data_IF_546852641199
#
_entry.id   IF_546852641199
#
_cell.length_a   1.000
_cell.length_b   1.000
_cell.length_c   1.000
_cell.angle_alpha   90.00
_cell.angle_beta   90.00
_cell.angle_gamma   90.00
#
_symmetry.space_group_name_H-M   'P 1'
#
loop_
_entity.id
_entity.type
_entity.pdbx_description
1 polymer ?
#
# COMPACT_ATOMS: atom_id res chain seq x y z
N UNK A 1 9.30 -2.45 17.33
CA UNK A 1 8.00 -2.09 17.00
C UNK A 1 8.23 -2.47 15.72
N UNK A 2 7.03 -2.84 15.43
CA UNK A 2 6.42 -3.33 13.66
C UNK A 2 6.60 -1.82 13.03
N UNK A 3 7.81 -2.26 11.43
CA UNK A 3 7.82 -1.16 10.67
C UNK A 3 6.88 -0.23 10.13
N UNK A 4 5.70 -0.36 10.16
CA UNK A 4 4.62 0.63 9.76
C UNK A 4 4.26 1.39 11.15
N UNK A 5 4.84 1.39 12.07
CA UNK A 5 5.15 1.77 13.20
C UNK A 5 5.83 3.21 13.27
N UNK A 6 7.03 3.18 12.20
CA UNK A 6 8.12 4.33 12.30
C UNK A 6 7.16 5.56 11.12
N UNK A 7 6.37 5.35 10.37
CA UNK A 7 5.49 6.32 9.65
C UNK A 7 4.71 7.29 10.64
N UNK A 8 4.38 7.03 11.77
CA UNK A 8 3.33 7.07 12.73
C UNK A 8 3.96 8.02 14.06
N UNK A 9 5.42 7.30 14.06
CA UNK A 9 5.92 8.27 15.42
C UNK A 9 6.93 9.23 14.52
N UNK A 10 7.35 9.03 13.57
CA UNK A 10 8.06 10.39 12.70
C UNK A 10 8.51 10.37 11.33
N UNK A 11 6.96 10.58 10.77
CA UNK A 11 6.49 11.24 9.74
C UNK A 11 7.59 10.22 8.65
N UNK A 12 6.93 10.87 7.03
CA UNK A 12 8.35 10.24 6.21
C UNK A 12 9.83 9.69 6.30
N UNK A 13 10.33 10.88 7.05
CA UNK A 13 11.52 10.73 7.49
C UNK A 13 11.86 9.25 8.07
N UNK A 14 11.59 9.10 8.91
CA UNK A 14 11.55 8.07 10.07
C UNK A 14 11.16 6.86 9.24
N UNK A 15 10.10 6.91 8.36
CA UNK A 15 9.24 5.65 7.76
C UNK A 15 10.80 5.16 6.16
N UNK A 16 11.23 6.15 5.89
CA UNK A 16 12.47 6.03 4.69
C UNK A 16 13.86 5.34 5.74
N UNK A 17 14.20 6.27 6.61
CA UNK A 17 15.37 5.14 7.29
C UNK A 17 14.85 3.69 8.02
N UNK A 18 14.16 3.73 8.68
CA UNK A 18 13.08 2.16 8.88
C UNK A 18 13.32 1.44 7.63
N UNK A 19 12.84 1.86 6.31
CA UNK A 19 12.92 0.70 5.39
C UNK A 19 14.44 0.59 4.84
N UNK A 20 14.72 1.56 5.11
CA UNK A 20 16.59 2.12 3.93
C UNK A 20 17.30 0.30 5.22
N UNK A 21 17.17 0.82 6.45
CA UNK A 21 17.96 -0.11 7.47
C UNK A 21 17.55 -1.21 7.44
N UNK A 22 16.57 -1.76 7.07
CA UNK A 22 15.55 -2.91 7.35
C UNK A 22 15.93 -3.63 5.97
N UNK A 23 15.90 -3.23 4.49
CA UNK A 23 15.75 -3.72 3.50
C UNK A 23 16.82 -3.37 2.90
N UNK A 24 17.85 -2.50 3.29
CA UNK A 24 19.10 -2.22 2.38
C UNK A 24 18.64 -1.30 1.43
N UNK A 25 17.47 -0.34 1.54
CA UNK A 25 16.77 0.19 0.34
C UNK A 25 17.73 1.49 0.18
N UNK A 26 18.25 2.32 -1.17
CA UNK A 26 18.18 3.83 -0.72
C UNK A 26 16.91 4.46 -1.48
N UNK A 27 16.17 4.91 -0.39
CA UNK A 27 15.16 5.58 -0.59
C UNK A 27 15.26 7.08 -0.69
N UNK A 28 15.47 8.16 -2.29
CA UNK A 28 15.85 9.40 -2.28
C UNK A 28 14.10 9.89 -1.83
N UNK A 29 13.61 9.44 -2.10
CA UNK A 29 11.94 10.35 -2.22
C UNK A 29 10.73 9.52 -1.21
N UNK A 30 10.05 10.82 -1.24
CA UNK A 30 8.82 9.78 -0.60
C UNK A 30 7.49 11.19 -1.09
N UNK A 31 6.63 9.89 -1.58
CA UNK A 31 5.22 10.67 -1.66
C UNK A 31 4.19 10.07 -0.84
N UNK A 32 3.53 10.94 -0.16
CA UNK A 32 2.37 10.65 0.86
C UNK A 32 1.14 11.17 0.70
N UNK A 33 -0.30 10.50 0.33
CA UNK A 33 -1.32 10.83 0.38
C UNK A 33 -2.23 10.59 1.25
N UNK A 34 -3.41 11.75 1.16
CA UNK A 34 -4.52 11.54 2.49
C UNK A 34 -5.51 10.44 1.58
N UNK A 35 -6.39 9.88 2.29
CA UNK A 35 -7.57 9.13 1.66
C UNK A 35 -8.34 9.92 1.38
N UNK A 36 -8.77 11.55 1.77
CA UNK A 36 -9.35 12.25 0.66
C UNK A 36 -8.43 12.63 -1.03
N UNK A 37 -7.36 12.58 -0.76
CA UNK A 37 -6.73 12.91 -2.34
C UNK A 37 -6.44 11.70 -3.10
N UNK A 38 -6.69 10.35 -2.49
CA UNK A 38 -6.89 8.92 -3.16
C UNK A 38 -8.27 8.98 -4.01
N UNK A 39 -9.29 9.43 -2.86
CA UNK A 39 -10.80 9.70 -3.18
C UNK A 39 -11.24 10.24 -4.38
N UNK A 40 -10.80 11.80 -4.15
CA UNK A 40 -10.45 12.86 -5.29
C UNK A 40 -9.88 11.93 -6.63
N UNK A 41 -8.97 11.80 -6.96
CA UNK A 41 -8.29 11.15 -7.87
C UNK A 41 -8.70 10.53 -8.59
N UNK A 42 -9.68 9.41 -7.91
CA UNK A 42 -10.00 8.50 -8.37
C UNK A 42 -11.44 8.98 -9.01
N UNK A 43 -12.55 10.07 -8.67
CA UNK A 43 -13.68 10.42 -8.58
C UNK A 43 -13.00 11.67 -10.13
N UNK A 44 -11.72 11.78 -10.18
CA UNK A 44 -11.36 13.05 -11.51
C UNK A 44 -11.64 11.80 -12.65
N UNK A 45 -10.71 10.75 -12.34
CA UNK A 45 -10.63 9.40 -13.35
C UNK A 45 -12.02 8.80 -14.08
N UNK A 46 -13.05 9.51 -13.37
CA UNK A 46 -14.44 8.89 -13.38
C UNK A 46 -14.48 7.46 -12.69
N UNK A 47 -14.17 7.28 -11.43
CA UNK A 47 -14.32 5.68 -11.14
C UNK A 47 -13.47 4.72 -11.76
N UNK A 48 -13.88 3.24 -10.65
CA UNK A 48 -12.87 2.18 -10.89
C UNK A 48 -14.06 0.91 -10.80
N UNK A 49 -13.93 0.06 -11.63
CA UNK A 49 -14.76 -1.24 -12.07
C UNK A 49 -14.09 -2.13 -11.01
N UNK A 50 -14.69 -3.10 -10.01
CA UNK A 50 -14.13 -3.52 -9.01
C UNK A 50 -15.39 -4.84 -8.83
N UNK A 51 -14.76 -5.94 -8.86
CA UNK A 51 -15.52 -7.25 -8.16
C UNK A 51 -15.81 -7.25 -6.54
N UNK A 52 -17.07 -7.04 -6.25
CA UNK A 52 -17.25 -7.14 -4.79
C UNK A 52 -17.87 -8.47 -4.44
N UNK A 53 -16.51 -8.99 -3.72
CA UNK A 53 -17.57 -10.65 -3.24
C UNK A 53 -18.65 -10.69 -2.05
N UNK A 54 -19.72 -11.48 -1.90
CA UNK A 54 -20.94 -11.52 -1.23
C UNK A 54 -20.16 -11.56 0.33
N UNK A 55 -19.41 -11.78 0.35
CA UNK A 55 -18.16 -11.65 2.10
C UNK A 55 -18.26 -10.03 2.01
N UNK A 56 -17.46 -9.55 0.94
CA UNK A 56 -16.74 -8.15 1.21
C UNK A 56 -18.07 -7.12 1.17
N UNK A 57 -19.50 -7.63 0.22
CA UNK A 57 -20.64 -6.63 0.30
C UNK A 57 -21.05 -7.03 2.08
N UNK A 58 -20.83 -7.38 2.80
CA UNK A 58 -21.87 -7.85 4.07
C UNK A 58 -20.91 -6.46 4.82
N UNK A 59 -19.95 -6.03 4.64
CA UNK A 59 -18.76 -5.21 5.65
C UNK A 59 -18.68 -4.02 4.68
N UNK A 60 -18.70 -3.62 3.46
CA UNK A 60 -18.28 -2.58 2.66
C UNK A 60 -18.95 -1.43 3.47
N UNK A 61 -20.14 -1.59 3.55
CA UNK A 61 -20.91 -0.49 3.14
C UNK A 61 -20.23 0.34 4.91
N UNK A 62 -20.15 -0.47 5.69
CA UNK A 62 -19.46 0.56 7.11
C UNK A 62 -18.30 0.94 6.62
N UNK A 63 -17.71 0.46 5.93
CA UNK A 63 -16.21 1.14 5.63
C UNK A 63 -16.51 2.42 5.08
N UNK A 64 -17.67 2.39 3.65
CA UNK A 64 -17.92 3.83 2.98
C UNK A 64 -18.12 4.37 3.80
N UNK A 65 -18.92 4.26 4.70
CA UNK A 65 -19.39 5.58 5.96
C UNK A 65 -18.31 6.17 6.87
N UNK A 66 -17.47 5.09 7.26
CA UNK A 66 -16.24 5.41 7.86
C UNK A 66 -15.19 6.45 7.28
N UNK A 67 -15.32 6.06 5.58
CA UNK A 67 -14.41 7.10 4.96
C UNK A 67 -14.97 7.80 4.19
N UNK A 68 -16.81 8.26 3.95
CA UNK A 68 -17.38 9.58 4.11
C UNK A 68 -16.65 10.52 5.19
N UNK A 69 -17.03 10.07 6.35
CA UNK A 69 -16.76 10.62 7.81
C UNK A 69 -15.16 11.24 7.16
N UNK A 70 -14.35 10.36 7.67
CA UNK A 70 -12.93 10.28 7.75
C UNK A 70 -12.55 11.21 6.61
N UNK A 71 -13.28 11.52 5.33
CA UNK A 71 -12.19 12.28 4.38
C UNK A 71 -13.37 13.66 3.54
N UNK A 72 -14.60 13.65 4.10
CA UNK A 72 -15.67 14.81 3.65
C UNK A 72 -16.20 15.06 2.55
N UNK A 73 -15.79 13.63 2.16
CA UNK A 73 -16.10 13.20 0.64
C UNK A 73 -17.59 12.42 0.96
N UNK A 74 -18.76 13.30 0.41
CA UNK A 74 -20.17 12.18 -0.07
C UNK A 74 -19.79 10.67 -0.91
N UNK A 75 -20.37 9.99 -0.89
CA UNK A 75 -20.28 8.89 -1.20
C UNK A 75 -22.16 7.97 -1.39
N UNK A 76 -22.12 6.62 -1.59
CA UNK A 76 -23.40 6.19 -1.56
C UNK A 76 -23.15 4.51 -1.17
N UNK A 77 -23.87 3.45 -0.69
CA UNK A 77 -23.96 2.38 -0.36
C UNK A 77 -24.00 1.67 -1.42
N UNK A 78 -23.14 0.67 -1.60
CA UNK A 78 -23.19 -0.35 -2.51
C UNK A 78 -24.51 -1.28 -2.54
N UNK A 79 -25.24 -1.44 -3.42
CA UNK A 79 -26.65 -2.05 -3.30
C UNK A 79 -26.86 -3.61 -3.65
N UNK A 80 -25.37 -3.96 -4.22
CA UNK A 80 -24.87 -5.70 -4.64
C UNK A 80 -24.05 -6.42 -4.04
N UNK A 81 -23.85 -7.07 -4.22
CA UNK A 81 -22.32 -7.90 -4.46
C UNK A 81 -22.28 -8.00 -6.03
N UNK A 82 -20.89 -8.22 -6.55
CA UNK A 82 -20.43 -8.82 -7.90
C UNK A 82 -20.05 -7.49 -8.65
N UNK A 83 -19.80 -7.18 -9.41
CA UNK A 83 -19.45 -6.05 -10.15
C UNK A 83 -20.02 -4.66 -9.97
N UNK A 84 -19.39 -3.83 -9.52
CA UNK A 84 -19.52 -2.36 -8.88
C UNK A 84 -18.69 -1.28 -9.71
N UNK A 85 -18.79 -0.33 -10.04
CA UNK A 85 -18.57 0.87 -10.42
C UNK A 85 -18.06 1.62 -9.23
N UNK A 86 -16.85 1.73 -8.77
CA UNK A 86 -16.73 2.45 -7.01
C UNK A 86 -16.80 3.60 -7.70
N UNK A 87 -17.02 4.76 -6.74
CA UNK A 87 -16.33 5.47 -6.78
C UNK A 87 -15.12 6.04 -5.59
N UNK A 88 -14.59 6.99 -5.86
CA UNK A 88 -13.13 7.02 -5.02
C UNK A 88 -13.45 6.80 -3.38
N UNK A 89 -14.70 7.16 -2.98
CA UNK A 89 -14.72 6.91 -1.61
C UNK A 89 -15.43 5.61 -1.39
N UNK A 90 -15.74 4.52 -2.33
CA UNK A 90 -15.98 3.23 -2.30
C UNK A 90 -14.84 2.67 -2.64
N UNK A 91 -13.76 2.94 -3.71
CA UNK A 91 -12.66 2.73 -4.17
C UNK A 91 -11.93 2.72 -2.48
N UNK A 92 -11.59 3.38 -2.05
CA UNK A 92 -10.99 3.81 -0.52
C UNK A 92 -11.43 2.97 0.36
N UNK A 93 -12.85 3.18 0.70
CA UNK A 93 -13.58 1.75 1.64
C UNK A 93 -13.26 0.82 1.32
N UNK A 94 -13.12 -0.24 0.08
CA UNK A 94 -12.62 -1.03 -0.52
C UNK A 94 -11.22 -1.77 -0.11
N UNK A 95 -10.45 -0.80 -0.51
CA UNK A 95 -8.65 -0.89 -0.01
C UNK A 95 -8.75 -0.97 1.51
N UNK A 96 -9.49 -0.56 2.17
CA UNK A 96 -9.48 -0.67 3.87
C UNK A 96 -9.94 -1.93 4.80
N UNK A 97 -10.52 -2.50 3.67
CA UNK A 97 -11.12 -3.88 4.00
C UNK A 97 -10.64 -4.94 5.46
N UNK A 98 -10.98 -5.31 6.36
CA UNK A 98 -9.93 -5.77 7.42
C UNK A 98 -10.54 -6.49 8.16
N UNK A 99 -12.08 -6.53 8.46
CA UNK A 99 -13.07 -7.31 9.68
C UNK A 99 -12.83 -8.84 8.96
N UNK A 100 -12.88 -9.64 7.54
CA UNK A 100 -12.95 -10.21 6.83
C UNK A 100 -11.98 -11.53 7.23
N UNK A 101 -10.43 -10.96 6.96
CA UNK A 101 -9.53 -11.68 6.31
C UNK A 101 -8.13 -11.25 6.93
N UNK A 102 -7.10 -11.41 6.13
CA UNK A 102 -5.47 -11.37 7.00
C UNK A 102 -5.01 -9.92 6.57
N UNK A 103 -4.45 -9.45 6.85
CA UNK A 103 -3.49 -8.15 6.12
C UNK A 103 -3.34 -8.43 4.65
N UNK A 104 -2.47 -9.84 4.48
CA UNK A 104 -2.44 -9.53 3.13
C UNK A 104 -3.72 -9.25 2.16
N UNK A 105 -4.97 -10.09 2.90
CA UNK A 105 -6.17 -9.25 1.41
C UNK A 105 -5.79 -8.17 1.30
N UNK A 106 -5.95 -7.75 2.74
CA UNK A 106 -6.29 -6.18 2.79
C UNK A 106 -5.20 -5.47 1.73
N UNK A 107 -4.20 -5.68 1.58
CA UNK A 107 -2.84 -5.77 0.67
C UNK A 107 -3.25 -5.76 -0.88
N UNK A 108 -3.58 -7.33 -0.88
CA UNK A 108 -4.26 -7.63 -2.37
C UNK A 108 -5.05 -6.71 -3.04
N UNK A 109 -6.51 -5.91 -2.10
CA UNK A 109 -6.81 -5.43 -2.26
C UNK A 109 -6.67 -3.59 -2.53
N UNK A 110 -5.74 -3.06 -2.10
CA UNK A 110 -4.70 -2.19 -2.05
C UNK A 110 -3.75 -2.39 -3.69
N UNK A 111 -3.44 -3.25 -4.10
CA UNK A 111 -2.84 -3.05 -5.21
C UNK A 111 -3.18 -2.89 -6.71
N UNK A 112 -4.91 -3.76 -6.31
CA UNK A 112 -5.52 -3.86 -6.98
C UNK A 112 -5.97 -2.59 -7.73
N UNK A 113 -6.52 -1.61 -6.21
CA UNK A 113 -7.08 -0.38 -6.83
C UNK A 113 -5.89 0.68 -7.37
N UNK A 114 -4.38 0.54 -6.73
CA UNK A 114 -3.21 1.04 -7.50
C UNK A 114 -3.64 0.13 -9.22
N UNK A 115 -3.75 -0.56 -9.16
CA UNK A 115 -3.61 -1.40 -10.98
C UNK A 115 -4.75 -0.40 -11.38
N UNK A 116 -5.63 -0.40 -11.05
CA UNK A 116 -6.66 0.07 -11.95
C UNK A 116 -6.81 1.58 -12.34
N UNK A 117 -6.48 2.45 -11.08
CA UNK A 117 -6.12 3.76 -11.09
C UNK A 117 -5.15 4.12 -12.25
N UNK A 118 -4.00 3.25 -12.01
CA UNK A 118 -2.86 3.57 -13.02
C UNK A 118 -3.21 3.19 -14.87
N UNK A 119 -4.16 2.01 -14.24
CA UNK A 119 -4.72 1.83 -16.05
C UNK A 119 -5.97 3.30 -16.35
N UNK A 120 -6.24 3.47 -15.55
CA UNK A 120 -7.49 4.82 -15.74
C UNK A 120 -6.19 6.30 -16.13
N UNK A 121 -5.43 6.21 -15.58
CA UNK A 121 -4.24 7.07 -15.58
C UNK A 121 -3.93 7.22 -17.08
N UNK A 122 -3.17 6.18 -17.36
CA UNK A 122 -3.22 6.17 -18.74
C UNK A 122 -4.07 6.28 -19.73
N UNK A 123 -4.62 6.07 -19.63
CA UNK A 123 -6.46 6.24 -20.39
C UNK A 123 -6.49 7.62 -20.44
N UNK A 124 -6.59 8.63 -19.70
CA UNK A 124 -6.67 10.15 -19.37
C UNK A 124 -6.24 10.66 -20.36
N UNK A 125 -7.04 11.75 -20.85
CA UNK A 125 -6.47 13.08 -21.65
C UNK A 125 -5.69 13.66 -21.15
N UNK A 126 -5.29 14.81 -21.88
CA UNK A 126 -3.76 16.02 -21.40
C UNK A 126 -4.97 16.69 -20.29
N UNK A 127 -6.48 17.00 -20.34
CA UNK A 127 -6.86 17.59 -19.48
C UNK A 127 -7.19 17.42 -18.42
N UNK A 128 -7.65 15.77 -18.32
CA UNK A 128 -7.78 15.15 -17.11
C UNK A 128 -6.85 15.28 -16.23
N UNK A 129 -5.43 14.78 -16.76
CA UNK A 129 -4.32 14.92 -16.07
C UNK A 129 -3.84 16.28 -15.48
N UNK A 130 -4.19 17.45 -16.35
CA UNK A 130 -3.89 18.69 -15.71
C UNK A 130 -4.87 19.02 -14.69
N UNK A 131 -6.37 18.83 -14.59
CA UNK A 131 -7.05 18.37 -13.51
C UNK A 131 -6.54 18.33 -12.52
N UNK A 132 -6.28 16.48 -12.40
CA UNK A 132 -5.79 15.61 -11.46
C UNK A 132 -4.17 16.48 -11.09
N UNK A 133 -3.49 17.06 -11.99
CA UNK A 133 -2.11 17.74 -11.36
C UNK A 133 -2.47 18.76 -10.16
N UNK A 134 -3.70 20.15 -10.50
CA UNK A 134 -4.17 20.62 -9.48
C UNK A 134 -4.77 20.76 -8.88
N UNK A 135 -5.50 19.74 -8.52
CA UNK A 135 -6.33 18.92 -8.06
C UNK A 135 -5.83 18.56 -6.45
N UNK A 136 -4.65 17.72 -7.26
CA UNK A 136 -4.15 16.64 -6.13
C UNK A 136 -3.18 16.93 -5.86
N UNK A 137 -2.36 17.21 -6.21
CA UNK A 137 -1.03 17.98 -6.15
C UNK A 137 -0.92 18.97 -4.62
N UNK A 138 -1.84 19.83 -4.35
CA UNK A 138 -1.75 20.45 -2.79
C UNK A 138 -2.80 19.48 -1.93
N UNK A 139 -2.95 18.25 -1.82
CA UNK A 139 -3.26 17.28 -1.06
C UNK A 139 -2.11 16.69 -0.74
N UNK A 140 -1.16 16.60 -1.36
CA UNK A 140 0.03 15.87 -1.82
C UNK A 140 1.27 16.36 -0.78
N UNK A 141 2.01 15.71 0.37
CA UNK A 141 3.08 15.44 1.20
C UNK A 141 4.27 15.01 0.36
N UNK A 142 5.23 15.87 -0.53
CA UNK A 142 6.21 15.17 -1.32
C UNK A 142 7.35 15.50 -1.22
N UNK A 143 8.53 14.83 -0.65
CA UNK A 143 9.90 15.75 -1.18
C UNK A 143 10.33 15.64 -2.74
N UNK A 144 9.26 15.09 -3.31
CA UNK A 144 10.03 15.15 -4.98
C UNK A 144 9.45 16.03 -5.73
N UNK A 145 10.04 17.18 -6.42
CA UNK A 145 10.10 19.17 -6.51
C UNK A 145 8.69 18.39 -7.75
N UNK A 146 7.87 19.75 -8.13
CA UNK A 146 7.27 20.03 -9.12
C UNK A 146 7.76 19.54 -10.42
N UNK A 147 8.85 20.25 -11.11
CA UNK A 147 9.43 19.60 -11.71
C UNK A 147 9.54 18.31 -12.39
N UNK A 148 9.77 17.49 -11.23
CA UNK A 148 10.05 15.75 -11.25
C UNK A 148 8.29 15.02 -11.29
N UNK A 149 7.20 15.82 -10.74
CA UNK A 149 6.62 15.30 -10.70
C UNK A 149 5.82 15.41 -12.13
N UNK A 150 6.13 16.30 -12.55
CA UNK A 150 5.47 16.72 -13.86
C UNK A 150 6.00 15.97 -15.19
N UNK A 151 7.25 15.92 -15.09
CA UNK A 151 8.06 14.88 -15.83
C UNK A 151 7.52 13.47 -15.93
N UNK A 152 7.33 12.83 -14.64
CA UNK A 152 6.93 11.47 -14.70
C UNK A 152 5.45 11.83 -14.99
N UNK A 153 4.66 12.50 -14.60
CA UNK A 153 3.22 12.70 -15.36
C UNK A 153 3.25 12.39 -16.63
N UNK A 154 3.90 13.46 -17.49
CA UNK A 154 4.27 13.27 -19.04
C UNK A 154 4.50 11.85 -19.33
N UNK A 155 5.16 10.88 -18.59
CA UNK A 155 5.93 9.59 -19.28
C UNK A 155 5.09 8.76 -18.48
N UNK A 156 3.89 9.23 -18.05
CA UNK A 156 2.76 7.76 -17.29
C UNK A 156 2.20 6.54 -18.19
N UNK A 157 2.38 6.76 -19.33
CA UNK A 157 1.88 6.19 -20.77
C UNK A 157 2.78 4.84 -20.81
N UNK A 158 3.97 5.59 -20.68
CA UNK A 158 5.44 4.87 -20.43
C UNK A 158 5.66 3.35 -19.54
N UNK A 159 4.67 3.26 -18.77
CA UNK A 159 4.94 2.56 -17.30
C UNK A 159 3.98 1.44 -17.42
N UNK A 160 4.49 0.54 -17.14
CA UNK A 160 3.83 -0.99 -16.83
C UNK A 160 4.13 -2.00 -16.12
N UNK A 161 2.84 -2.14 -15.45
CA UNK A 161 2.95 -2.72 -13.58
C UNK A 161 3.39 -4.48 -14.87
N UNK A 162 4.31 -5.03 -14.48
CA UNK A 162 4.92 -6.55 -14.76
C UNK A 162 4.48 -7.31 -13.69
N UNK A 163 4.92 -7.16 -12.82
CA UNK A 163 4.86 -8.08 -11.06
C UNK A 163 4.35 -6.98 -10.33
N UNK A 164 3.60 -8.07 -9.61
CA UNK A 164 3.42 -7.42 -7.73
C UNK A 164 2.99 -8.34 -7.00
N UNK A 165 4.31 -8.04 -6.07
CA UNK A 165 4.36 -9.08 -4.58
C UNK A 165 4.14 -8.63 -3.82
N UNK A 166 4.08 -9.47 -2.12
CA UNK A 166 3.94 -8.53 -0.97
C UNK A 166 5.26 -8.93 -0.62
N UNK A 167 5.84 -7.98 0.38
CA UNK A 167 6.82 -7.86 1.51
C UNK A 167 6.48 -7.92 2.95
N UNK A 168 6.59 -9.10 3.84
CA UNK A 168 7.75 -10.15 3.25
C UNK A 168 7.39 -11.20 2.75
N UNK A 169 7.97 -11.97 1.74
CA UNK A 169 7.73 -13.12 0.39
C UNK A 169 7.19 -14.32 1.51
N UNK A 170 8.31 -14.61 2.57
CA UNK A 170 8.10 -15.47 3.31
C UNK A 170 7.63 -15.29 4.81
N UNK A 171 6.66 -15.36 5.48
CA UNK A 171 6.44 -15.07 6.42
C UNK A 171 5.70 -16.02 7.56
N UNK A 172 5.31 -15.56 8.88
CA UNK A 172 4.79 -16.12 9.77
C UNK A 172 4.18 -15.13 10.92
N UNK A 173 2.89 -15.42 10.93
CA UNK A 173 1.71 -15.04 11.90
C UNK A 173 2.33 -14.92 13.15
N UNK A 174 2.29 -14.21 13.81
CA UNK A 174 2.78 -14.77 15.64
C UNK A 174 2.65 -13.34 16.39
N UNK A 175 2.01 -13.70 17.61
CA UNK A 175 1.65 -12.94 18.78
C UNK A 175 2.97 -12.41 19.50
N UNK A 176 3.77 -11.10 19.42
CA UNK A 176 4.57 -10.37 19.80
C UNK A 176 4.06 -9.62 21.18
N UNK A 177 4.67 -10.46 22.37
CA UNK A 177 3.91 -10.00 23.51
C UNK A 177 2.26 -9.87 22.94
N UNK A 178 1.33 -9.07 22.87
CA UNK A 178 0.07 -8.31 23.03
C UNK A 178 -0.59 -7.68 21.58
N UNK A 179 0.64 -7.87 20.75
CA UNK A 179 0.44 -7.07 19.35
C UNK A 179 0.78 -8.35 18.24
N UNK A 180 -0.26 -8.99 17.64
CA UNK A 180 -0.41 -9.43 16.26
C UNK A 180 0.50 -8.81 15.34
N UNK A 181 1.34 -9.68 15.11
CA UNK A 181 2.73 -9.64 13.81
C UNK A 181 3.28 -10.44 13.12
N UNK A 182 3.27 -9.62 11.54
CA UNK A 182 3.65 -10.61 10.68
C UNK A 182 4.85 -10.35 10.35
N UNK A 183 5.93 -11.46 10.50
CA UNK A 183 7.26 -11.84 11.45
C UNK A 183 7.77 -12.70 9.94
N UNK A 184 8.79 -11.80 8.93
CA UNK A 184 9.30 -12.38 8.18
C UNK A 184 9.84 -13.88 8.89
N UNK A 185 9.72 -15.04 8.14
CA UNK A 185 10.97 -16.31 8.31
C UNK A 185 12.45 -15.99 8.50
N UNK A 186 13.06 -15.56 7.99
CA UNK A 186 13.99 -14.66 7.91
C UNK A 186 14.07 -13.52 7.04
N UNK A 187 14.58 -12.53 7.92
CA UNK A 187 14.55 -10.66 7.42
C UNK A 187 15.76 -10.99 6.47
N UNK A 188 16.46 -11.75 6.10
CA UNK A 188 17.88 -11.84 5.51
C UNK A 188 17.53 -12.40 4.28
N UNK A 189 16.76 -13.59 4.05
CA UNK A 189 16.79 -14.13 3.28
C UNK A 189 15.35 -13.79 2.08
N UNK A 190 14.43 -12.94 3.09
CA UNK A 190 13.33 -12.03 2.29
C UNK A 190 14.03 -10.72 1.80
N UNK A 191 15.32 -10.25 1.94
CA UNK A 191 16.16 -8.74 1.59
C UNK A 191 16.78 -9.25 0.56
N UNK A 192 17.28 -10.52 0.24
CA UNK A 192 17.67 -10.94 -0.87
C UNK A 192 16.95 -11.00 -1.99
N UNK A 193 15.86 -11.62 -1.48
CA UNK A 193 15.07 -11.80 -2.59
C UNK A 193 13.87 -10.83 -3.16
N UNK A 194 14.59 -9.58 -2.21
CA UNK A 194 13.62 -8.40 -2.48
C UNK A 194 14.51 -7.45 -3.52
N UNK A 195 15.71 -7.76 -3.49
CA UNK A 195 16.75 -7.20 -4.31
C UNK A 195 17.01 -7.67 -5.75
N UNK A 196 16.42 -9.06 -5.95
CA UNK A 196 16.20 -9.63 -6.73
C UNK A 196 15.18 -9.35 -7.75
N UNK A 197 14.26 -9.58 -6.67
CA UNK A 197 12.86 -8.82 -7.32
C UNK A 197 13.02 -7.59 -7.95
N UNK A 198 13.08 -6.74 -7.20
CA UNK A 198 13.11 -5.13 -7.82
C UNK A 198 14.51 -4.76 -8.99
N UNK A 199 15.29 -5.26 -9.05
CA UNK A 199 16.70 -4.83 -9.09
C UNK A 199 17.30 -5.92 -10.28
N UNK A 200 16.92 -7.19 -10.30
CA UNK A 200 17.58 -8.36 -11.07
C UNK A 200 18.81 -8.74 -10.77
N UNK A 201 19.25 -8.31 -9.06
CA UNK A 201 20.03 -8.80 -8.29
C UNK A 201 20.19 -10.24 -7.67
N UNK A 202 20.76 -11.16 -8.60
CA UNK A 202 20.86 -12.45 -8.36
C UNK A 202 21.51 -12.95 -7.16
N UNK A 203 23.06 -12.11 -7.20
CA UNK A 203 23.85 -12.57 -6.19
C UNK A 203 23.90 -11.33 -5.33
N UNK A 204 23.08 -10.84 -4.79
CA UNK A 204 22.86 -9.44 -3.38
C UNK A 204 23.30 -10.38 -2.48
N UNK A 205 24.08 -9.47 -1.53
CA UNK A 205 24.65 -9.97 -0.24
C UNK A 205 24.16 -8.76 0.53
N UNK A 206 23.27 -8.84 1.88
CA UNK A 206 22.98 -8.51 2.83
C UNK A 206 24.05 -7.32 3.28
N UNK A 207 23.78 -6.61 3.88
CA UNK A 207 24.68 -5.35 4.71
C UNK A 207 24.99 -6.47 6.06
N UNK A 208 26.10 -6.20 6.72
CA UNK A 208 25.78 -6.34 8.23
C UNK A 208 24.99 -6.14 9.12
N UNK A 209 24.09 -4.93 8.77
CA UNK A 209 23.15 -4.26 9.03
C UNK A 209 21.83 -5.17 8.77
N UNK A 210 21.41 -5.66 7.76
CA UNK A 210 20.34 -6.35 7.62
C UNK A 210 20.91 -7.50 8.42
N UNK A 211 21.82 -8.59 8.70
CA UNK A 211 22.29 -9.56 8.82
C UNK A 211 21.87 -9.25 10.58
N UNK A 212 22.38 -7.92 10.83
CA UNK A 212 22.09 -8.35 12.64
C UNK A 212 20.49 -8.35 12.93
N UNK A 213 19.65 -6.70 12.30
CA UNK A 213 18.56 -6.65 12.89
C UNK A 213 17.64 -8.16 12.42
N UNK A 214 18.01 -9.29 11.42
CA UNK A 214 17.33 -10.42 11.21
C UNK A 214 17.64 -11.46 12.11
N UNK A 215 19.04 -11.52 12.86
CA UNK A 215 19.12 -12.07 14.15
C UNK A 215 18.52 -11.67 15.16
N UNK A 216 18.25 -10.44 15.32
CA UNK A 216 17.43 -9.71 16.47
C UNK A 216 16.07 -10.13 16.53
N UNK A 217 14.98 -10.08 15.58
CA UNK A 217 14.06 -10.60 15.27
C UNK A 217 13.90 -12.06 15.33
N UNK A 218 14.81 -12.79 14.96
CA UNK A 218 14.74 -14.28 15.19
C UNK A 218 14.84 -14.60 16.89
N UNK A 219 15.71 -14.03 17.63
CA UNK A 219 15.80 -13.68 18.84
C UNK A 219 14.61 -13.22 19.64
N UNK A 220 13.62 -12.22 19.34
CA UNK A 220 12.64 -11.42 19.82
C UNK A 220 11.61 -12.94 19.85
N UNK A 221 11.52 -13.06 18.79
CA UNK A 221 9.76 -13.87 18.09
C UNK A 221 10.49 -15.68 18.29
N UNK A 222 11.05 -15.98 18.53
CA UNK A 222 11.59 -17.30 18.88
C UNK A 222 10.90 -18.68 20.07
N UNK A 223 10.58 -17.39 20.81
CA UNK A 223 9.45 -18.21 21.63
C UNK A 223 7.32 -17.27 21.71
N UNK A 224 7.49 -16.70 20.59
CA UNK A 224 6.54 -16.42 19.98
C UNK A 224 4.93 -17.37 19.98
N UNK A 225 3.91 -17.22 20.39
CA UNK A 225 2.74 -17.76 19.76
C UNK A 225 2.32 -17.84 18.47
N UNK A 226 1.56 -18.93 17.45
CA UNK A 226 1.17 -18.88 16.87
C UNK A 226 -0.35 -17.63 16.97
N UNK A 227 -0.49 -16.80 16.31
CA UNK A 227 -1.72 -15.67 15.84
C UNK A 227 -3.19 -16.82 16.27
N UNK A 228 -3.73 -16.50 16.96
CA UNK A 228 -4.92 -17.29 16.41
C UNK A 228 -6.00 -17.00 15.09
N UNK A 229 -5.78 -15.75 14.43
CA UNK A 229 -6.27 -15.27 13.29
C UNK A 229 -6.78 -16.30 12.11
N UNK A 230 -5.83 -17.63 12.03
CA UNK A 230 -5.66 -18.38 11.07
C UNK A 230 -6.30 -19.90 11.59
N UNK A 231 -7.46 -19.18 12.35
CA UNK A 231 -8.24 -21.02 12.33
C UNK A 231 -10.22 -20.54 11.82
#
# INVERSE_FOLDING_TARGET
DKINQAYFEGGPAQAIWALSENMDLNIDDYVSFSWKAVADAINLLGGIDVEISPEEFKVINGFITETVESTGVGSHHLKKAGVNHLDGVQAVAYARLRKMDTDFMRTKRQRLVAELVLEKLKEADLGTVRQLAFSILPQVSSSVGMKDILSLAGTVSKFHLTETEGFPFELKDALVGKKDCVIPVTLRDNVIRLHQFLFDEEEYVPSKQVDEISRQIELRTAKSKKSKKNT
#
